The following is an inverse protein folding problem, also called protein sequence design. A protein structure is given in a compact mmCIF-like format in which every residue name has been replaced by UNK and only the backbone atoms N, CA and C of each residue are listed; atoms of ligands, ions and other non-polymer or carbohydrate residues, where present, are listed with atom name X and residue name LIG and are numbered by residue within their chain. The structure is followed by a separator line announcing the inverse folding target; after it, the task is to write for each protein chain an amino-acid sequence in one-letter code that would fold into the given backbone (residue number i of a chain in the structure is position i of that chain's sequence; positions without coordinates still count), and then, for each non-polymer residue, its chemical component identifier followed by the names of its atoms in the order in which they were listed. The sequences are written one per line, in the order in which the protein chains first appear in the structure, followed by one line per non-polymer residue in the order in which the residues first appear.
data_IF_971474651894
#
_entry.id   IF_971474651894
#
_cell.length_a   1.000
_cell.length_b   1.000
_cell.length_c   1.000
_cell.angle_alpha   90.00
_cell.angle_beta   90.00
_cell.angle_gamma   90.00
#
_symmetry.space_group_name_H-M   'P 1'
#
loop_
_entity.id
_entity.type
_entity.pdbx_description
1 polymer ?
#
# COMPACT_ATOMS: atom_id res chain seq x y z
N UNK A 1 32.53 16.48 11.16
CA UNK A 1 31.83 16.51 10.37
C UNK A 1 31.00 15.42 11.19
N UNK A 2 29.48 16.09 10.77
CA UNK A 2 28.88 14.34 11.12
C UNK A 2 27.95 13.80 9.82
N UNK A 3 28.96 12.56 9.89
CA UNK A 3 28.19 11.74 8.59
C UNK A 3 26.83 10.28 9.28
N UNK A 4 25.93 11.49 10.27
CA UNK A 4 24.74 10.35 10.14
C UNK A 4 24.72 9.94 9.45
N UNK A 5 24.28 8.96 8.90
CA UNK A 5 23.27 8.05 8.14
C UNK A 5 21.78 8.61 8.62
N UNK A 6 21.15 9.02 7.54
CA UNK A 6 19.72 9.29 7.30
C UNK A 6 19.24 8.14 7.97
N UNK A 7 18.01 8.69 8.68
CA UNK A 7 17.26 7.97 8.90
C UNK A 7 16.41 7.01 8.10
N UNK A 8 16.76 5.01 8.24
CA UNK A 8 15.82 4.44 7.10
C UNK A 8 14.84 3.93 7.39
N UNK A 9 13.84 4.18 6.97
CA UNK A 9 12.19 3.68 7.18
C UNK A 9 11.69 2.67 5.96
N UNK A 10 11.54 1.83 6.78
CA UNK A 10 10.72 0.85 6.02
C UNK A 10 9.23 0.48 6.19
N UNK A 11 8.61 0.76 4.74
CA UNK A 11 7.17 0.69 4.84
C UNK A 11 6.79 -0.01 4.34
N UNK A 12 6.05 -1.46 4.52
CA UNK A 12 5.16 -2.19 3.62
C UNK A 12 3.65 -1.38 3.15
N UNK A 13 3.17 -1.90 1.92
CA UNK A 13 2.53 -1.27 1.18
C UNK A 13 1.40 -2.88 0.69
N UNK A 14 0.06 -2.62 0.66
CA UNK A 14 -0.56 -3.82 0.53
C UNK A 14 -1.40 -3.56 -0.75
N UNK A 15 -1.15 -4.11 -1.99
CA UNK A 15 -2.18 -3.91 -2.85
C UNK A 15 -3.11 -5.11 -3.24
N UNK A 16 -4.46 -5.07 -2.39
CA UNK A 16 -5.29 -6.36 -2.04
C UNK A 16 -6.11 -5.91 -2.96
N UNK A 17 -6.17 -7.80 -3.70
CA UNK A 17 -6.82 -7.41 -4.58
C UNK A 17 -8.07 -8.80 -4.56
N UNK A 18 -9.36 -8.75 -4.60
CA UNK A 18 -10.60 -9.78 -4.32
C UNK A 18 -10.01 -10.59 -5.28
N UNK A 19 -10.12 -11.87 -4.79
CA UNK A 19 -10.02 -13.38 -6.05
C UNK A 19 -10.93 -13.42 -6.82
N UNK A 20 -12.15 -12.90 -6.53
CA UNK A 20 -13.14 -13.19 -7.23
C UNK A 20 -13.72 -12.28 -8.41
N UNK A 21 -13.40 -10.48 -8.17
CA UNK A 21 -13.59 -9.79 -8.65
C UNK A 21 -12.79 -9.23 -8.91
N UNK A 22 -11.51 -9.14 -8.98
CA UNK A 22 -10.25 -8.64 -9.26
C UNK A 22 -10.44 -6.97 -8.86
N UNK A 23 -11.30 -6.51 -8.33
CA UNK A 23 -11.29 -5.21 -7.63
C UNK A 23 -10.15 -5.11 -6.83
N UNK A 24 -9.76 -4.35 -6.51
CA UNK A 24 -8.23 -3.56 -5.28
C UNK A 24 -8.84 -2.10 -4.82
N UNK A 25 -8.35 -2.48 -3.60
CA UNK A 25 -9.53 -1.70 -2.38
C UNK A 25 -7.90 -0.73 -2.07
N UNK A 26 -8.65 0.39 -2.47
CA UNK A 26 -7.66 1.74 -1.74
C UNK A 26 -8.67 2.43 -0.78
N UNK A 27 -7.59 3.02 -0.06
CA UNK A 27 -8.08 3.96 0.71
C UNK A 27 -7.41 5.78 0.68
N UNK A 28 -8.30 6.45 1.67
CA UNK A 28 -8.25 8.20 1.06
C UNK A 28 -7.67 8.18 2.69
N UNK A 29 -6.37 8.87 2.10
CA UNK A 29 -5.64 9.35 4.02
C UNK A 29 -6.73 10.60 4.75
N UNK A 30 -6.53 10.82 6.07
CA UNK A 30 -7.32 11.93 6.55
C UNK A 30 -6.95 12.96 6.12
N UNK A 31 -7.83 13.74 6.07
CA UNK A 31 -7.17 15.08 5.38
C UNK A 31 -6.64 16.07 6.46
N UNK A 32 -6.59 15.51 7.81
CA UNK A 32 -5.60 16.08 8.45
C UNK A 32 -4.39 16.19 8.71
N UNK A 33 -3.55 14.55 7.87
CA UNK A 33 -2.49 14.26 8.00
C UNK A 33 -1.43 15.16 6.96
N UNK A 34 -0.23 14.42 7.07
CA UNK A 34 0.66 14.83 5.54
C UNK A 34 -0.22 14.36 4.44
N UNK A 35 0.19 14.99 3.45
CA UNK A 35 -0.94 14.35 1.57
C UNK A 35 -2.02 13.96 1.94
N UNK A 36 -2.64 14.46 3.17
CA UNK A 36 -4.33 14.31 3.21
C UNK A 36 -5.02 14.53 2.01
N UNK A 37 -6.05 13.90 2.21
CA UNK A 37 -7.05 13.49 0.74
C UNK A 37 -6.59 12.72 -0.48
N UNK A 38 -5.00 12.46 -0.61
CA UNK A 38 -5.20 11.43 -1.50
C UNK A 38 -5.63 10.24 -1.09
N UNK A 39 -5.50 9.39 -2.13
CA UNK A 39 -5.54 8.18 -2.16
C UNK A 39 -4.24 7.03 -1.99
N UNK A 40 -4.49 6.20 -1.70
CA UNK A 40 -3.36 5.21 -1.44
C UNK A 40 -3.88 3.92 -0.95
N UNK A 41 -2.63 2.93 -1.23
CA UNK A 41 -2.76 1.49 -1.08
C UNK A 41 -2.39 1.48 0.51
N UNK A 42 -2.98 0.65 1.41
CA UNK A 42 -2.99 0.75 2.65
C UNK A 42 -1.68 0.17 3.43
N UNK A 43 -0.84 0.38 4.64
CA UNK A 43 0.78 -0.16 4.55
C UNK A 43 0.72 0.91 5.63
N UNK A 44 2.23 0.56 6.42
CA UNK A 44 2.65 1.61 6.93
C UNK A 44 4.12 0.98 7.69
N UNK A 45 4.43 1.68 8.71
CA UNK A 45 6.12 1.52 9.06
C UNK A 45 6.25 0.30 9.12
N UNK A 46 7.06 -0.65 9.47
CA UNK A 46 7.83 -2.06 9.85
C UNK A 46 8.35 -1.89 11.54
N UNK A 47 8.12 -3.18 12.14
CA UNK A 47 7.44 -2.48 13.48
C UNK A 47 9.77 -3.47 13.52
N UNK A 48 10.02 -3.43 14.68
CA UNK A 48 11.40 -3.62 14.99
C UNK A 48 11.31 -5.75 14.74
N UNK A 49 11.81 -6.02 13.97
CA UNK A 49 11.99 -7.55 14.02
C UNK A 49 10.74 -8.17 13.52
N UNK A 50 9.78 -7.46 12.37
CA UNK A 50 8.54 -8.05 11.82
C UNK A 50 9.66 -8.21 10.57
N UNK A 51 8.80 -8.85 9.14
CA UNK A 51 8.98 -8.97 8.10
C UNK A 51 8.25 -7.60 7.98
N UNK A 52 8.40 -7.37 6.46
CA UNK A 52 7.71 -6.40 5.85
C UNK A 52 6.46 -6.96 5.45
N UNK A 53 6.02 -8.60 5.05
CA UNK A 53 4.52 -9.35 4.30
C UNK A 53 4.29 -9.27 5.48
N UNK A 54 4.67 -9.43 6.70
CA UNK A 54 3.64 -9.74 8.62
C UNK A 54 3.44 -7.86 8.47
N UNK A 55 3.83 -7.14 8.65
CA UNK A 55 3.97 -5.81 8.46
C UNK A 55 2.82 -5.04 7.71
N UNK A 56 2.75 -5.98 6.64
CA UNK A 56 1.64 -5.88 4.96
C UNK A 56 0.56 -6.35 6.06
N UNK A 57 0.17 -7.43 6.79
CA UNK A 57 -1.09 -7.80 6.98
C UNK A 57 -1.19 -7.16 8.05
N UNK A 58 -0.93 -7.04 9.02
CA UNK A 58 -0.84 -5.97 10.18
C UNK A 58 -1.29 -4.79 9.92
N UNK A 59 -0.58 -3.79 9.09
CA UNK A 59 -0.91 -2.42 9.13
C UNK A 59 -2.60 -2.50 8.19
N UNK A 60 -2.80 -3.52 7.49
CA UNK A 60 -4.49 -3.76 6.92
C UNK A 60 -5.28 -4.12 7.71
N UNK A 61 -5.21 -5.02 8.75
CA UNK A 61 -6.06 -5.35 10.08
C UNK A 61 -6.18 -4.00 10.62
N UNK A 62 -5.35 -3.20 10.90
CA UNK A 62 -4.83 -2.11 11.81
C UNK A 62 -6.58 -1.20 11.17
N UNK A 63 -5.84 -1.15 9.88
CA UNK A 63 -6.19 0.22 9.58
C UNK A 63 -7.87 0.01 8.37
N UNK A 64 -7.70 -1.23 8.51
CA UNK A 64 -9.20 -1.65 7.26
C UNK A 64 -9.95 -3.04 8.24
N UNK A 65 -9.83 -3.67 9.16
CA UNK A 65 -9.88 -5.17 9.90
C UNK A 65 -10.51 -5.92 8.32
N UNK A 66 -9.31 -5.63 7.56
CA UNK A 66 -9.29 -6.94 6.39
C UNK A 66 -8.16 -8.05 6.78
N UNK A 67 -8.54 -9.56 6.65
CA UNK A 67 -7.56 -10.52 6.63
C UNK A 67 -7.20 -10.56 5.28
N UNK A 68 -5.51 -10.53 4.37
CA UNK A 68 -5.15 -10.93 3.57
C UNK A 68 -3.77 -11.73 3.57
N UNK A 69 -3.84 -12.42 2.82
CA UNK A 69 -2.66 -13.15 1.97
C UNK A 69 -1.53 -12.84 1.39
N UNK A 70 -0.41 -12.32 1.52
CA UNK A 70 0.36 -11.95 1.31
C UNK A 70 1.12 -12.59 -0.10
N UNK A 71 1.12 -12.58 -1.45
CA UNK A 71 0.87 -13.34 -2.34
C UNK A 71 2.80 -12.96 -3.55
N UNK A 72 2.77 -11.53 -3.41
CA UNK A 72 3.86 -11.38 -4.27
C UNK A 72 4.78 -10.28 -4.17
N UNK A 73 5.65 -10.14 -4.09
CA UNK A 73 6.30 -8.91 -3.92
C UNK A 73 6.68 -8.06 -4.95
N UNK A 74 6.33 -6.70 -5.09
CA UNK A 74 6.07 -6.02 -6.34
C UNK A 74 7.79 -5.16 -6.35
N UNK A 75 7.81 -4.42 -7.20
CA UNK A 75 9.12 -3.47 -7.18
C UNK A 75 9.10 -2.46 -6.02
N UNK A 76 10.22 -2.32 -4.73
CA UNK A 76 10.34 -1.11 -4.23
C UNK A 76 10.68 -0.18 -4.50
N UNK A 77 9.98 0.92 -4.00
CA UNK A 77 10.15 2.31 -4.20
C UNK A 77 10.92 3.13 -3.18
N UNK A 78 11.52 3.85 -3.51
CA UNK A 78 13.06 4.54 -2.66
C UNK A 78 12.67 5.47 -2.93
N UNK A 79 12.34 6.91 -2.07
CA UNK A 79 11.95 8.13 -1.56
C UNK A 79 13.18 8.73 -0.31
N UNK A 80 13.97 9.72 -1.37
CA UNK A 80 14.98 10.12 -1.00
C UNK A 80 14.22 11.46 -0.36
N UNK A 81 14.66 11.49 1.51
CA UNK A 81 14.09 12.95 1.71
C UNK A 81 15.16 13.48 2.69
N UNK A 82 15.50 14.86 2.85
CA UNK A 82 16.85 15.42 3.73
C UNK A 82 17.26 14.76 4.51
N UNK A 83 16.24 13.99 5.60
CA UNK A 83 16.20 13.62 7.07
C UNK A 83 16.60 12.49 6.95
N UNK A 84 15.70 11.23 5.74
CA UNK A 84 15.55 9.81 6.11
C UNK A 84 15.35 9.07 4.39
N UNK A 85 15.37 7.94 4.42
CA UNK A 85 15.40 7.44 3.51
C UNK A 85 14.45 6.11 3.63
N UNK A 86 12.64 6.81 2.92
CA UNK A 86 12.21 6.07 2.90
C UNK A 86 11.75 4.69 1.78
N UNK A 87 11.79 3.77 2.15
CA UNK A 87 11.87 2.61 1.22
C UNK A 87 10.14 1.97 1.35
N UNK A 88 9.42 2.05 0.39
CA UNK A 88 8.51 1.27 0.37
C UNK A 88 8.26 -0.02 -0.48
N UNK A 89 7.69 -0.99 0.00
CA UNK A 89 7.74 -2.22 -0.10
C UNK A 89 6.53 -2.92 -0.37
N UNK A 90 5.53 -2.69 -1.33
CA UNK A 90 4.32 -3.07 -1.92
C UNK A 90 4.65 -4.48 -2.22
N UNK A 91 3.31 -5.15 -1.69
CA UNK A 91 2.80 -6.49 -2.05
C UNK A 91 1.59 -6.90 -2.46
N UNK A 92 1.34 -7.72 -3.56
CA UNK A 92 -0.20 -8.22 -4.09
C UNK A 92 -0.51 -8.77 -2.82
N UNK A 93 -1.77 -8.93 -2.37
CA UNK A 93 -1.99 -9.56 -1.14
C UNK A 93 -3.78 -10.00 -1.71
N UNK A 94 -3.85 -11.23 -1.32
CA UNK A 94 -5.09 -11.64 -1.81
C UNK A 94 -6.44 -11.17 -0.32
N UNK A 95 -7.20 -10.98 -0.89
CA UNK A 95 -8.46 -10.37 0.24
C UNK A 95 -8.97 -11.70 0.85
N UNK A 96 -9.30 -12.37 1.81
CA UNK A 96 -9.35 -13.27 2.44
C UNK A 96 -11.04 -13.58 3.27
N UNK A 97 -10.89 -12.18 3.76
CA UNK A 97 -12.04 -12.08 4.57
C UNK A 97 -12.15 -10.92 5.24
N UNK A 98 -13.09 -10.15 6.14
CA UNK A 98 -13.19 -9.16 6.64
C UNK A 98 -13.66 -8.33 5.98
N UNK A 99 -15.27 -7.65 6.65
CA UNK A 99 -16.05 -6.29 6.09
C UNK A 99 -15.23 -4.87 5.95
N UNK A 100 -14.57 -4.63 5.39
CA UNK A 100 -13.37 -3.30 5.26
C UNK A 100 -14.32 -2.19 6.29
N UNK A 101 -13.60 -1.84 7.00
CA UNK A 101 -13.85 -0.79 7.82
C UNK A 101 -12.94 0.11 7.81
N UNK A 102 -13.14 1.69 8.04
CA UNK A 102 -12.30 3.08 8.05
C UNK A 102 -12.19 3.08 9.43
N UNK A 103 -11.36 2.28 9.92
CA UNK A 103 -10.33 2.10 11.31
C UNK A 103 -9.62 3.43 11.81
N UNK A 104 -8.79 3.40 10.10
CA UNK A 104 -7.67 4.42 10.58
C UNK A 104 -7.33 5.55 9.15
N UNK A 105 -8.46 5.52 8.80
CA UNK A 105 -8.62 5.64 6.78
C UNK A 105 -9.85 7.00 7.14
N UNK A 106 -9.74 7.71 6.18
CA UNK A 106 -10.78 8.94 5.83
C UNK A 106 -11.83 7.73 5.34
N UNK A 107 -11.50 7.03 4.31
CA UNK A 107 -12.86 6.36 3.68
C UNK A 107 -12.09 5.05 2.73
N UNK A 108 -12.48 4.21 2.29
CA UNK A 108 -12.30 3.02 1.17
C UNK A 108 -13.02 2.51 0.03
N UNK A 109 -12.32 2.37 -1.14
CA UNK A 109 -13.36 1.73 -2.18
C UNK A 109 -12.61 0.76 -2.67
N UNK A 110 -13.13 -0.47 -3.08
CA UNK A 110 -13.00 -1.34 -4.11
C UNK A 110 -13.20 -0.53 -5.08
N UNK A 111 -12.17 -1.09 -5.98
CA UNK A 111 -11.95 -0.10 -7.41
C UNK A 111 -11.53 -1.37 -8.62
N UNK A 112 -12.32 -0.97 -9.91
CA UNK A 112 -11.38 -1.93 -10.90
C UNK A 112 -9.96 -1.15 -11.26
N UNK A 113 -9.39 -2.04 -11.91
CA UNK A 113 -7.75 -1.69 -12.54
C UNK A 113 -8.10 -0.11 -13.19
N UNK A 114 -9.07 -0.26 -13.85
CA UNK A 114 -9.45 1.01 -15.20
C UNK A 114 -9.95 2.05 -14.36
N UNK A 115 -9.99 1.79 -13.21
CA UNK A 115 -10.36 3.46 -12.21
C UNK A 115 -9.47 3.93 -11.61
N UNK A 116 -8.23 3.11 -11.48
CA UNK A 116 -7.34 4.04 -10.36
C UNK A 116 -6.85 4.96 -11.46
N UNK A 117 -6.99 5.89 -12.03
CA UNK A 117 -6.81 7.19 -13.15
C UNK A 117 -7.83 8.28 -12.79
N UNK A 118 -8.78 7.64 -12.14
CA UNK A 118 -9.98 8.88 -11.84
C UNK A 118 -9.48 9.11 -10.09
N UNK A 119 -8.61 8.76 -9.61
CA UNK A 119 -8.57 8.80 -8.04
C UNK A 119 -7.16 9.18 -8.04
N UNK A 120 -6.70 10.68 -7.64
CA UNK A 120 -5.57 11.00 -7.09
C UNK A 120 -4.59 10.82 -6.25
N UNK A 121 -3.35 9.94 -6.28
CA UNK A 121 -2.64 8.98 -5.71
C UNK A 121 -1.46 10.53 -5.39
N UNK A 122 -0.24 10.32 -4.59
CA UNK A 122 0.57 11.13 -4.61
C UNK A 122 1.87 10.10 -5.83
N UNK A 123 2.33 11.49 -6.44
CA UNK A 123 3.13 11.19 -7.41
C UNK A 123 4.51 9.98 -7.57
N UNK A 124 4.87 10.08 -6.15
CA UNK A 124 5.70 8.74 -5.81
C UNK A 124 4.99 6.95 -6.14
N UNK A 125 3.71 7.13 -6.30
CA UNK A 125 2.69 6.17 -6.68
C UNK A 125 3.01 5.78 -8.36
N UNK A 126 3.03 6.73 -9.21
CA UNK A 126 2.74 6.79 -10.18
C UNK A 126 3.66 5.13 -10.79
N UNK A 127 4.85 4.76 -10.54
CA UNK A 127 5.57 3.63 -11.03
C UNK A 127 4.90 2.02 -10.49
N UNK A 128 4.62 2.60 -9.30
CA UNK A 128 3.24 1.40 -8.94
C UNK A 128 2.33 1.57 -9.61
N UNK A 129 1.77 2.24 -9.70
CA UNK A 129 0.24 2.49 -10.33
C UNK A 129 0.33 1.63 -12.09
N UNK A 130 1.65 1.50 -12.79
CA UNK A 130 2.02 1.31 -13.71
C UNK A 130 2.07 -0.39 -13.57
N UNK A 131 2.69 -0.56 -12.52
CA UNK A 131 3.18 -2.11 -12.57
C UNK A 131 2.25 -2.52 -11.90
N UNK A 132 0.82 -1.97 -11.57
CA UNK A 132 -0.02 -3.00 -11.20
C UNK A 132 -1.13 -3.11 -12.63
N UNK A 133 -1.35 -2.25 -13.59
CA UNK A 133 -1.86 -2.72 -14.84
C UNK A 133 -1.03 -3.25 -15.46
N UNK A 134 0.15 -3.01 -15.30
CA UNK A 134 1.04 -4.71 -16.30
C UNK A 134 0.59 -5.94 -15.64
N UNK A 135 0.64 -5.78 -14.66
CA UNK A 135 0.58 -7.11 -14.01
C UNK A 135 -1.15 -7.32 -14.09
N UNK A 136 -2.10 -6.71 -14.37
CA UNK A 136 -3.67 -7.46 -14.74
C UNK A 136 -3.45 -6.99 -16.08
N UNK A 137 -2.82 -6.56 -17.10
CA UNK A 137 -2.81 -7.14 -18.72
C UNK A 137 -1.95 -8.51 -18.59
N UNK A 138 -0.99 -8.32 -18.04
CA UNK A 138 -0.19 -9.89 -18.19
C UNK A 138 -0.77 -11.20 -17.49
N UNK A 139 -2.04 -10.56 -16.49
CA UNK A 139 -2.76 -12.08 -15.78
C UNK A 139 -1.87 -12.40 -15.13
N UNK A 140 -2.37 -12.45 -13.73
CA UNK A 140 -2.04 -13.08 -12.78
C UNK A 140 -2.78 -14.45 -11.50
N UNK A 141 -2.01 -14.83 -10.86
CA UNK A 141 -2.78 -16.25 -9.98
C UNK A 141 -2.67 -15.48 -8.06
N UNK A 142 -3.96 -15.36 -7.55
CA UNK A 142 -3.95 -14.96 -6.34
C UNK A 142 -3.93 -16.45 -5.56
#
# INVERSE_FOLDING_TARGET
MSDQPSQQIAVAVAVIIHPETHALLICQRPHTTVLGGFWEFPGGKRDPGESLADCARREVQEELGVIVTVRQALTPIVHLYPHAHVSLSPFVCRYDSGEPQALAVARFRWVRVEELDSFEFPPANQGLLAEIKSLYAQGFTL
#
